data_IF_188700553075
#
_entry.id   IF_188700553075
#
_cell.length_a   1.000
_cell.length_b   1.000
_cell.length_c   1.000
_cell.angle_alpha   90.00
_cell.angle_beta   90.00
_cell.angle_gamma   90.00
#
_symmetry.space_group_name_H-M   'P 1'
#
loop_
_entity.id
_entity.type
_entity.pdbx_description
1 polymer ?
#
# COMPACT_ATOMS: atom_id res chain seq x y z
N UNK A 1 7.24 -9.50 14.34
CA UNK A 1 7.16 -8.83 15.57
C UNK A 1 5.55 -8.11 16.25
N UNK A 2 5.25 -7.02 15.11
CA UNK A 2 4.05 -6.68 15.41
C UNK A 2 2.75 -7.93 15.52
N UNK A 3 2.80 -9.08 15.86
CA UNK A 3 2.06 -10.17 15.79
C UNK A 3 1.50 -10.81 14.50
N UNK A 4 1.96 -10.09 13.46
CA UNK A 4 1.30 -10.51 12.11
C UNK A 4 2.12 -12.11 11.66
N UNK A 5 1.08 -12.85 11.18
CA UNK A 5 1.23 -14.61 10.89
C UNK A 5 1.09 -14.43 9.40
N UNK A 6 0.51 -13.60 8.95
CA UNK A 6 0.46 -13.38 7.38
C UNK A 6 0.32 -12.02 6.63
N UNK A 7 1.29 -12.09 5.71
CA UNK A 7 1.85 -10.72 4.88
C UNK A 7 0.52 -11.28 3.45
N UNK A 8 0.29 -9.66 2.61
CA UNK A 8 -0.05 -9.68 1.76
C UNK A 8 0.79 -9.21 0.64
N UNK A 9 1.21 -9.22 -0.65
CA UNK A 9 2.06 -9.12 -1.36
C UNK A 9 1.62 -8.36 -2.52
N UNK A 10 1.99 -7.78 -3.40
CA UNK A 10 1.74 -7.73 -4.70
C UNK A 10 0.25 -6.19 -4.50
N UNK A 11 0.20 -5.62 -3.35
CA UNK A 11 -0.51 -4.41 -3.58
C UNK A 11 -0.23 -3.25 -4.40
N UNK A 12 -1.07 -2.26 -4.62
CA UNK A 12 -1.03 -1.13 -5.32
C UNK A 12 -0.23 -0.77 -6.64
N UNK A 13 -0.94 -2.08 -7.20
CA UNK A 13 0.27 -1.95 -8.67
C UNK A 13 1.14 -2.70 -8.88
N UNK A 14 1.99 -2.89 -7.88
CA UNK A 14 3.37 -3.69 -7.97
C UNK A 14 3.66 -4.96 -7.65
N UNK A 15 4.36 -5.76 -8.54
CA UNK A 15 4.65 -7.28 -7.98
C UNK A 15 5.60 -7.65 -8.95
N UNK A 16 6.14 -9.11 -8.59
CA UNK A 16 6.52 -9.66 -10.19
C UNK A 16 5.39 -10.38 -10.94
N UNK A 17 6.22 -10.11 -12.46
CA UNK A 17 4.92 -11.01 -13.62
C UNK A 17 5.54 -11.84 -14.08
N UNK A 18 4.10 -12.94 -14.44
CA UNK A 18 5.01 -14.22 -15.38
C UNK A 18 6.02 -13.67 -16.36
N UNK A 19 7.04 -14.00 -16.63
CA UNK A 19 7.77 -13.98 -17.89
C UNK A 19 7.61 -15.85 -18.73
N UNK A 20 8.26 -15.58 -20.03
CA UNK A 20 8.47 -17.20 -20.44
C UNK A 20 8.68 -17.96 -20.04
N UNK A 21 10.39 -17.52 -19.05
CA UNK A 21 11.28 -18.17 -18.59
C UNK A 21 10.65 -18.64 -17.10
N UNK A 22 9.88 -17.82 -16.46
CA UNK A 22 9.26 -17.93 -15.09
C UNK A 22 7.81 -17.40 -14.43
N UNK A 23 7.29 -18.76 -14.59
CA UNK A 23 6.09 -18.14 -13.99
C UNK A 23 5.54 -17.31 -12.78
N UNK A 24 4.15 -17.15 -12.62
CA UNK A 24 4.55 -16.56 -11.33
C UNK A 24 4.33 -17.91 -10.23
N UNK A 25 3.88 -18.70 -10.34
CA UNK A 25 3.90 -19.80 -9.24
C UNK A 25 5.12 -20.72 -9.41
N UNK A 26 6.20 -20.49 -10.13
CA UNK A 26 7.27 -20.79 -9.98
C UNK A 26 8.03 -19.37 -9.35
N UNK A 27 8.06 -18.63 -8.88
CA UNK A 27 8.15 -17.12 -8.47
C UNK A 27 7.23 -17.66 -7.17
N UNK A 28 6.42 -17.77 -6.54
CA UNK A 28 5.94 -18.60 -5.39
C UNK A 28 6.58 -19.74 -4.78
N UNK A 29 6.67 -21.02 -5.40
CA UNK A 29 7.54 -21.64 -4.67
C UNK A 29 8.60 -21.72 -4.34
N UNK A 30 9.47 -20.38 -5.29
CA UNK A 30 11.04 -20.08 -4.77
C UNK A 30 10.83 -19.11 -3.36
N UNK A 31 9.92 -18.68 -3.22
CA UNK A 31 9.73 -17.66 -2.25
C UNK A 31 9.17 -19.09 -0.71
N UNK A 32 9.03 -20.09 -0.72
CA UNK A 32 8.41 -21.30 -0.19
C UNK A 32 9.40 -22.03 0.16
N UNK A 33 10.42 -22.08 -0.86
CA UNK A 33 11.14 -22.86 -0.66
C UNK A 33 12.57 -21.95 0.49
N UNK A 34 12.64 -20.73 0.43
CA UNK A 34 13.21 -20.03 1.17
C UNK A 34 12.65 -20.14 3.05
N UNK A 35 11.68 -20.84 3.24
CA UNK A 35 10.87 -20.91 4.55
C UNK A 35 10.59 -19.75 5.07
N UNK A 36 9.89 -19.00 4.96
CA UNK A 36 9.64 -17.61 5.51
C UNK A 36 9.07 -17.33 6.78
N UNK A 37 9.61 -16.61 7.33
CA UNK A 37 9.06 -16.53 9.16
C UNK A 37 7.57 -16.51 9.30
N UNK A 38 6.59 -15.71 8.16
CA UNK A 38 5.29 -15.41 8.35
C UNK A 38 5.08 -16.26 6.87
N UNK A 39 3.31 -16.19 6.68
CA UNK A 39 2.98 -16.72 5.33
C UNK A 39 2.66 -15.38 4.42
N UNK A 40 2.88 -15.86 3.35
CA UNK A 40 2.46 -14.70 1.80
C UNK A 40 1.49 -15.19 1.30
N UNK A 41 0.15 -14.31 0.97
CA UNK A 41 -0.37 -14.40 0.18
C UNK A 41 0.13 -12.96 -0.88
N UNK A 42 0.28 -13.30 -2.49
CA UNK A 42 0.65 -12.55 -3.35
C UNK A 42 -0.85 -12.15 -4.17
N UNK A 43 -0.82 -10.68 -4.76
CA UNK A 43 -1.70 -10.64 -5.39
C UNK A 43 -0.26 -10.33 -7.13
N UNK A 44 -1.20 -10.41 -8.33
CA UNK A 44 -0.71 -10.15 -9.61
C UNK A 44 -1.02 -8.27 -9.48
N UNK A 45 0.12 -7.43 -9.78
CA UNK A 45 0.12 -6.42 -9.91
C UNK A 45 -0.26 -5.37 -11.27
N UNK A 46 -1.47 -4.95 -11.34
CA UNK A 46 -2.16 -4.58 -12.72
C UNK A 46 -0.38 -3.31 -13.76
N UNK A 47 -0.28 -2.89 -13.08
CA UNK A 47 0.67 -1.33 -12.97
C UNK A 47 1.99 -2.27 -13.73
N UNK A 48 2.47 -3.54 -13.33
CA UNK A 48 3.67 -4.39 -13.59
C UNK A 48 3.42 -5.10 -14.55
N UNK A 49 1.79 -5.37 -14.74
CA UNK A 49 1.81 -6.13 -16.26
C UNK A 49 1.70 -5.26 -17.25
N UNK A 50 1.48 -3.86 -16.98
CA UNK A 50 1.33 -2.92 -17.67
C UNK A 50 2.68 -2.32 -18.61
N UNK A 51 3.85 -2.01 -17.46
CA UNK A 51 5.24 -1.76 -17.28
C UNK A 51 6.31 -2.60 -18.56
N UNK A 52 5.64 -3.96 -18.07
CA UNK A 52 6.28 -5.21 -18.75
C UNK A 52 5.51 -5.31 -20.32
N UNK A 53 4.28 -4.85 -20.73
CA UNK A 53 3.98 -5.29 -21.88
C UNK A 53 3.74 -3.73 -22.81
N UNK A 54 3.50 -2.46 -22.14
CA UNK A 54 3.18 -1.12 -22.82
C UNK A 54 4.57 -0.15 -22.36
N UNK A 55 5.07 -0.49 -21.65
CA UNK A 55 6.33 0.42 -20.85
C UNK A 55 6.14 1.44 -20.25
N UNK A 56 6.44 2.42 -20.20
CA UNK A 56 6.37 3.48 -19.22
C UNK A 56 5.52 4.79 -19.90
N UNK A 57 5.15 4.41 -21.53
CA UNK A 57 4.27 5.79 -22.45
C UNK A 57 2.67 5.98 -21.61
N UNK A 58 2.71 7.50 -21.94
CA UNK A 58 1.30 7.56 -21.59
C UNK A 58 0.60 7.45 -22.78
N UNK A 59 0.04 6.28 -23.33
CA UNK A 59 -0.64 5.77 -24.55
C UNK A 59 -1.88 4.54 -23.97
N UNK A 60 -2.61 4.46 -24.65
CA UNK A 60 -3.82 3.42 -24.68
C UNK A 60 -2.53 2.33 -24.78
N UNK A 61 -3.41 0.97 -24.53
CA UNK A 61 -2.85 -0.61 -24.92
C UNK A 61 -3.74 -0.58 -26.46
N UNK A 62 -2.80 -1.61 -27.22
CA UNK A 62 -3.29 -2.16 -28.24
C UNK A 62 -4.07 -3.16 -28.28
N UNK A 63 -4.63 -3.53 -29.08
CA UNK A 63 -5.80 -5.07 -28.74
C UNK A 63 -5.23 -6.05 -28.53
N UNK A 64 -3.80 -6.43 -29.24
CA UNK A 64 -2.61 -7.19 -28.91
C UNK A 64 -2.10 -7.21 -27.47
N UNK A 65 -1.76 -6.25 -27.20
CA UNK A 65 -0.69 -5.68 -25.99
C UNK A 65 -2.12 -5.77 -24.56
N UNK A 66 -3.21 -5.52 -24.97
CA UNK A 66 -4.50 -6.04 -23.99
C UNK A 66 -4.74 -7.10 -23.33
N UNK A 67 -4.64 -7.98 -24.60
CA UNK A 67 -5.15 -9.66 -24.80
C UNK A 67 -4.02 -10.46 -24.15
N UNK A 68 -2.41 -9.98 -24.27
CA UNK A 68 -1.38 -10.17 -23.47
C UNK A 68 -1.53 -10.34 -21.54
N UNK A 69 -1.55 -8.85 -21.81
CA UNK A 69 -1.65 -8.34 -20.09
C UNK A 69 -3.03 -9.62 -19.58
N UNK A 70 -3.91 -9.32 -20.04
CA UNK A 70 -4.92 -10.34 -19.75
C UNK A 70 -4.54 -12.00 -19.52
N UNK A 71 -3.92 -12.14 -20.45
CA UNK A 71 -3.34 -13.64 -20.51
C UNK A 71 -2.36 -13.43 -19.46
N UNK A 72 -1.69 -12.55 -19.01
CA UNK A 72 -0.78 -12.55 -17.90
C UNK A 72 -1.52 -12.92 -16.62
N UNK A 73 -2.61 -12.14 -16.51
CA UNK A 73 -3.48 -12.24 -14.98
C UNK A 73 -4.17 -13.44 -15.31
N UNK A 74 -4.46 -14.01 -16.05
CA UNK A 74 -5.12 -15.19 -15.99
C UNK A 74 -4.27 -16.22 -15.47
N UNK A 75 -2.88 -16.37 -16.07
CA UNK A 75 -1.79 -17.32 -16.01
C UNK A 75 -1.57 -16.91 -14.16
N UNK A 76 -1.55 -15.87 -13.75
CA UNK A 76 -0.93 -15.40 -12.15
C UNK A 76 -2.13 -15.80 -11.71
N UNK A 77 -3.41 -16.02 -11.67
CA UNK A 77 -4.31 -16.38 -10.74
C UNK A 77 -4.49 -18.10 -10.94
N UNK A 78 -4.46 -18.44 -11.72
CA UNK A 78 -3.78 -19.92 -12.10
C UNK A 78 -2.96 -20.73 -11.68
N UNK A 79 -1.99 -19.73 -11.30
CA UNK A 79 -0.63 -20.09 -10.16
C UNK A 79 -0.88 -19.95 -9.00
N UNK A 80 -2.18 -19.23 -8.58
CA UNK A 80 -2.08 -18.67 -7.29
C UNK A 80 -1.85 -17.72 -6.80
N UNK A 81 -2.34 -16.77 -7.29
CA UNK A 81 -2.88 -14.99 -7.04
C UNK A 81 -3.89 -15.58 -6.26
N UNK A 82 -3.72 -14.56 -5.03
CA UNK A 82 -5.17 -14.46 -4.00
C UNK A 82 -5.93 -12.49 -4.95
N UNK A 83 -5.44 -12.27 -6.02
CA UNK A 83 -6.65 -11.31 -6.06
C UNK A 83 -5.64 -10.61 -7.31
N UNK A 84 -5.91 -9.14 -7.65
CA UNK A 84 -4.98 -8.03 -8.63
C UNK A 84 -4.89 -6.91 -8.30
N UNK A 85 -4.31 -6.06 -8.43
CA UNK A 85 -3.81 -4.42 -7.72
C UNK A 85 -3.32 -3.53 -8.84
N UNK A 86 -4.42 -2.44 -8.68
CA UNK A 86 -3.99 -0.97 -9.58
C UNK A 86 -3.30 -0.29 -8.37
N UNK A 87 -2.27 0.50 -8.93
CA UNK A 87 -1.72 1.75 -8.02
C UNK A 87 -1.64 2.66 -9.13
N UNK A 88 -2.89 3.78 -9.10
CA UNK A 88 -3.18 4.70 -10.62
C UNK A 88 -2.46 6.35 -9.81
N UNK A 89 -1.87 6.02 -9.07
CA UNK A 89 -1.22 7.58 -8.28
C UNK A 89 0.50 6.80 -9.20
N UNK A 90 0.84 6.15 -9.28
CA UNK A 90 1.75 5.09 -10.13
C UNK A 90 1.87 5.16 -11.68
N UNK A 91 3.21 6.14 -11.95
CA UNK A 91 3.69 4.98 -13.90
C UNK A 91 3.91 4.06 -13.69
N UNK A 92 3.55 3.41 -14.58
CA UNK A 92 2.63 3.16 -15.39
C UNK A 92 1.35 2.83 -15.48
N UNK A 93 0.84 2.62 -14.39
CA UNK A 93 -0.58 2.19 -13.67
C UNK A 93 -1.51 3.53 -13.98
N UNK A 94 -0.98 4.64 -13.95
CA UNK A 94 -1.70 6.16 -13.72
C UNK A 94 -2.24 6.20 -14.73
N UNK A 95 -1.68 5.53 -16.75
CA UNK A 95 -1.80 5.78 -17.24
C UNK A 95 -3.31 4.54 -17.65
N UNK A 96 -2.92 4.06 -17.31
CA UNK A 96 -4.35 2.73 -17.97
C UNK A 96 -5.64 3.47 -17.65
N UNK A 97 -6.32 3.52 -19.20
CA UNK A 97 -7.79 3.70 -19.04
C UNK A 97 -9.12 2.61 -17.75
N UNK A 98 -10.28 3.29 -17.65
CA UNK A 98 -11.26 2.27 -16.95
C UNK A 98 -11.20 1.01 -17.71
N UNK A 99 -11.95 1.30 -18.54
CA UNK A 99 -11.77 -0.14 -19.96
C UNK A 99 -10.45 -1.13 -20.02
N UNK A 100 -9.38 -0.73 -19.95
CA UNK A 100 -8.27 -1.10 -19.74
C UNK A 100 -8.24 -2.14 -18.16
N UNK A 101 -8.45 -1.18 -17.37
CA UNK A 101 -8.60 -2.09 -15.78
C UNK A 101 -9.98 -3.15 -15.83
N UNK A 102 -10.86 -2.64 -16.41
CA UNK A 102 -12.07 -3.81 -16.43
C UNK A 102 -12.10 -4.96 -17.53
N UNK A 103 -10.88 -4.63 -18.04
CA UNK A 103 -10.47 -6.08 -18.78
C UNK A 103 -9.94 -7.11 -17.94
N UNK A 104 -8.37 -6.19 -17.38
CA UNK A 104 -7.35 -6.76 -17.05
C UNK A 104 -8.25 -7.80 -15.57
N UNK A 105 -9.23 -7.03 -14.52
CA UNK A 105 -9.77 -7.92 -13.42
C UNK A 105 -10.86 -8.65 -13.91
N UNK A 106 -11.66 -9.07 -15.17
CA UNK A 106 -12.68 -9.67 -15.60
C UNK A 106 -11.72 -11.05 -15.09
N UNK A 107 -10.78 -11.40 -15.23
CA UNK A 107 -10.45 -12.83 -14.74
C UNK A 107 -10.70 -13.05 -12.92
N UNK A 108 -10.81 -12.02 -12.55
CA UNK A 108 -10.96 -12.30 -11.00
C UNK A 108 -12.54 -12.50 -10.92
N UNK A 109 -13.38 -12.11 -11.67
CA UNK A 109 -14.90 -12.67 -11.44
C UNK A 109 -15.25 -14.26 -11.30
N UNK A 110 -14.80 -15.55 -12.20
CA UNK A 110 -14.76 -16.69 -12.19
C UNK A 110 -14.08 -17.39 -10.82
N UNK A 111 -13.25 -16.75 -9.88
CA UNK A 111 -12.51 -17.05 -8.55
C UNK A 111 -13.62 -16.06 -7.57
N UNK A 112 -14.39 -15.25 -7.25
CA UNK A 112 -14.59 -14.32 -6.51
C UNK A 112 -13.63 -14.03 -5.80
N UNK A 113 -12.04 -13.26 -6.47
CA UNK A 113 -11.01 -12.95 -5.93
C UNK A 113 -10.40 -11.26 -6.14
N UNK A 114 -10.92 -10.63 -4.91
CA UNK A 114 -10.65 -9.45 -5.15
C UNK A 114 -9.49 -8.38 -6.06
N UNK A 115 -10.50 -7.42 -7.07
CA UNK A 115 -9.26 -6.21 -7.33
C UNK A 115 -9.52 -5.05 -6.26
N UNK A 116 -7.99 -4.68 -5.81
CA UNK A 116 -7.60 -3.69 -4.82
C UNK A 116 -7.15 -2.66 -5.57
N UNK A 117 -7.54 -1.83 -5.23
CA UNK A 117 -6.97 -0.30 -6.03
C UNK A 117 -6.79 0.52 -5.05
N UNK A 118 -5.08 1.18 -5.14
CA UNK A 118 -4.90 2.15 -4.89
C UNK A 118 -5.38 3.24 -5.86
N UNK A 119 -6.32 4.01 -5.56
CA UNK A 119 -7.33 4.89 -6.38
C UNK A 119 -6.38 6.09 -7.25
N UNK A 120 -6.91 6.42 -8.27
CA UNK A 120 -6.33 7.79 -9.27
C UNK A 120 -6.01 8.91 -8.08
N UNK A 121 -7.18 9.23 -7.20
CA UNK A 121 -7.04 10.18 -6.66
C UNK A 121 -7.13 10.32 -5.15
N UNK A 122 -6.46 10.80 -4.28
CA UNK A 122 -6.59 10.54 -2.67
C UNK A 122 -7.35 11.57 -2.18
N UNK A 123 -7.16 13.11 -3.01
CA UNK A 123 -7.21 14.44 -2.45
C UNK A 123 -8.64 15.18 -3.28
N UNK A 124 -8.40 15.82 -4.06
CA UNK A 124 -9.10 16.79 -4.76
C UNK A 124 -10.45 16.35 -5.50
N UNK A 125 -9.67 14.97 -6.18
CA UNK A 125 -10.47 14.06 -7.11
C UNK A 125 -10.78 12.72 -6.37
N UNK A 126 -10.89 12.39 -5.35
CA UNK A 126 -11.01 11.56 -4.38
C UNK A 126 -12.56 10.40 -4.64
N UNK A 127 -13.51 11.43 -4.58
CA UNK A 127 -14.64 11.01 -5.43
C UNK A 127 -15.21 10.09 -6.50
N UNK A 128 -14.53 11.37 -7.23
CA UNK A 128 -14.15 10.17 -8.90
C UNK A 128 -13.40 9.62 -9.06
N UNK A 129 -12.69 8.95 -8.12
CA UNK A 129 -11.31 7.89 -8.20
C UNK A 129 -12.52 6.65 -7.55
N UNK A 130 -12.96 6.76 -6.31
CA UNK A 130 -14.09 5.48 -5.95
C UNK A 130 -15.13 5.58 -6.76
N UNK A 131 -15.33 6.65 -7.41
CA UNK A 131 -16.61 6.06 -8.55
C UNK A 131 -15.82 5.37 -9.47
N UNK A 132 -14.88 5.56 -9.74
CA UNK A 132 -13.96 4.65 -11.25
C UNK A 132 -13.61 3.31 -10.37
N UNK A 133 -13.09 3.12 -9.24
CA UNK A 133 -12.67 1.91 -8.25
C UNK A 133 -14.23 1.08 -8.94
N UNK A 134 -15.25 1.58 -8.34
CA UNK A 134 -16.36 1.25 -8.45
C UNK A 134 -17.33 0.71 -9.76
N UNK A 135 -16.54 1.50 -10.98
CA UNK A 135 -16.98 1.26 -12.23
C UNK A 135 -15.96 0.15 -12.82
N UNK A 136 -14.99 0.02 -12.20
CA UNK A 136 -13.90 -1.29 -13.01
C UNK A 136 -14.70 -2.19 -12.07
N UNK A 137 -14.74 -2.36 -11.12
CA UNK A 137 -14.98 -3.96 -10.31
C UNK A 137 -16.42 -4.10 -10.61
N UNK A 138 -17.60 -3.43 -11.06
CA UNK A 138 -18.85 -3.47 -11.37
C UNK A 138 -18.83 -4.10 -13.28
N UNK A 139 -17.63 -3.30 -13.93
CA UNK A 139 -17.75 -4.03 -15.05
C UNK A 139 -16.53 -5.42 -15.37
N UNK A 140 -16.16 -5.79 -14.66
CA UNK A 140 -15.57 -7.23 -14.03
C UNK A 140 -16.33 -8.09 -13.68
N UNK A 141 -17.53 -7.42 -12.47
CA UNK A 141 -17.87 -8.29 -11.78
C UNK A 141 -17.66 -9.30 -10.63
N UNK A 142 -16.16 -8.58 -10.01
CA UNK A 142 -15.67 -8.80 -8.70
C UNK A 142 -15.76 -7.92 -7.87
N UNK A 143 -15.53 -8.72 -6.62
CA UNK A 143 -15.06 -7.91 -5.17
C UNK A 143 -14.76 -6.92 -5.49
N UNK A 144 -14.38 -5.28 -4.62
CA UNK A 144 -13.67 -4.09 -4.87
C UNK A 144 -12.89 -4.11 -3.44
N UNK A 145 -11.88 -3.67 -3.25
CA UNK A 145 -10.95 -3.22 -2.07
C UNK A 145 -10.27 -2.12 -2.12
N UNK A 146 -10.66 -1.28 -1.73
CA UNK A 146 -10.40 0.06 -2.46
C UNK A 146 -8.89 -0.08 -1.05
N UNK A 147 -8.02 0.34 -1.02
CA UNK A 147 -6.91 0.09 -0.57
C UNK A 147 -6.40 1.53 0.26
N UNK A 148 -6.14 1.43 1.87
CA UNK A 148 -5.82 2.60 2.69
C UNK A 148 -6.77 3.23 2.47
N UNK A 149 -7.65 3.69 2.35
CA UNK A 149 -9.05 4.79 2.26
C UNK A 149 -8.58 6.13 3.30
N UNK A 150 -8.02 6.92 2.52
CA UNK A 150 -7.85 8.22 3.27
C UNK A 150 -8.60 9.27 2.50
N UNK A 151 -8.93 10.62 2.84
CA UNK A 151 -9.08 12.19 2.38
C UNK A 151 -7.43 12.67 2.50
N UNK A 152 -7.24 13.21 1.23
CA UNK A 152 -5.66 13.36 1.72
C UNK A 152 -6.05 15.16 1.45
N UNK A 153 -5.32 15.98 2.81
CA UNK A 153 -4.84 17.48 2.65
C UNK A 153 -6.13 18.10 3.41
N UNK A 154 -6.08 19.29 3.93
CA UNK A 154 -6.91 19.61 4.75
C UNK A 154 -8.55 19.62 4.30
N UNK A 155 -8.69 20.36 2.82
CA UNK A 155 -9.43 20.98 2.26
C UNK A 155 -10.35 19.70 1.83
N UNK A 156 -9.97 18.68 1.89
CA UNK A 156 -10.42 17.58 1.39
C UNK A 156 -11.42 16.81 2.44
N UNK A 157 -10.64 16.86 3.80
CA UNK A 157 -11.36 15.93 4.98
C UNK A 157 -12.75 16.13 4.99
N UNK A 158 -13.20 17.02 4.61
CA UNK A 158 -15.30 16.66 4.78
C UNK A 158 -15.88 15.76 3.64
N UNK A 159 -15.24 15.54 2.73
CA UNK A 159 -15.32 14.63 1.38
C UNK A 159 -15.40 12.84 2.49
N UNK A 160 -15.35 12.82 3.70
CA UNK A 160 -15.28 11.05 4.05
C UNK A 160 -16.67 10.63 3.77
N UNK A 161 -17.70 11.67 4.52
CA UNK A 161 -19.11 11.01 4.45
C UNK A 161 -19.54 11.21 2.87
N UNK A 162 -18.77 11.62 2.17
CA UNK A 162 -19.37 11.15 0.88
C UNK A 162 -18.82 10.05 0.14
N UNK A 163 -17.71 9.94 0.49
CA UNK A 163 -17.30 8.71 0.46
C UNK A 163 -17.37 7.16 1.05
N UNK A 164 -18.02 7.01 1.94
CA UNK A 164 -18.77 5.82 2.65
C UNK A 164 -19.78 6.33 1.70
N UNK A 165 -20.83 6.83 1.44
CA UNK A 165 -22.15 6.81 0.80
C UNK A 165 -21.59 6.20 -0.22
N UNK A 166 -20.66 6.60 -1.41
CA UNK A 166 -20.22 5.68 -2.45
C UNK A 166 -20.21 4.31 -1.94
N UNK A 167 -19.44 4.26 -1.42
CA UNK A 167 -19.58 2.43 -1.21
C UNK A 167 -20.58 1.73 -0.23
N UNK A 168 -21.03 2.60 -0.36
CA UNK A 168 -22.65 1.80 0.49
C UNK A 168 -23.35 1.91 -0.89
N UNK A 169 -23.54 2.88 -1.90
CA UNK A 169 -24.24 2.96 -2.91
C UNK A 169 -23.99 1.65 -3.70
N UNK A 170 -22.72 1.39 -3.89
CA UNK A 170 -21.76 0.40 -4.71
C UNK A 170 -22.43 -0.90 -4.03
N UNK A 171 -22.10 -1.09 -2.82
CA UNK A 171 -23.13 -2.53 -2.00
C UNK A 171 -23.83 -2.73 -2.14
N UNK A 172 -25.05 -1.76 -1.88
CA UNK A 172 -26.31 -1.76 -1.96
C UNK A 172 -27.03 -1.89 -4.00
N UNK A 173 -26.43 -1.84 -4.80
CA UNK A 173 -25.80 -2.75 -6.15
C UNK A 173 -25.62 -3.85 -6.44
N UNK A 174 -24.70 -4.22 -5.33
CA UNK A 174 -24.90 -5.80 -5.47
C UNK A 174 -23.01 -5.86 -5.27
N UNK A 175 -22.61 -4.91 -5.43
CA UNK A 175 -20.90 -5.30 -5.33
C UNK A 175 -20.44 -5.36 -3.79
N UNK A 176 -19.66 -6.52 -3.82
CA UNK A 176 -18.96 -6.16 -2.35
C UNK A 176 -17.99 -5.53 -2.16
N UNK A 177 -18.08 -4.16 -2.08
CA UNK A 177 -16.83 -3.25 -2.10
C UNK A 177 -16.58 -2.82 -0.08
N UNK A 178 -15.91 -3.00 -0.01
CA UNK A 178 -14.85 -2.87 1.09
C UNK A 178 -13.62 -2.37 1.29
N UNK A 179 -12.82 -1.59 1.97
CA UNK A 179 -11.77 -0.76 2.01
C UNK A 179 -10.70 -0.84 3.57
N UNK A 180 -9.73 -0.66 3.29
CA UNK A 180 -8.86 -0.87 4.40
C UNK A 180 -8.11 0.42 4.91
N UNK A 181 -7.20 0.47 6.00
CA UNK A 181 -6.70 1.37 6.54
C UNK A 181 -5.28 1.37 7.27
N UNK A 182 -4.14 1.83 7.90
CA UNK A 182 -3.69 1.57 8.64
C UNK A 182 -3.46 3.11 9.71
N UNK A 183 -3.21 2.68 10.76
CA UNK A 183 -3.64 3.60 11.89
C UNK A 183 -2.52 4.79 12.20
N UNK A 184 -2.06 5.70 10.94
CA UNK A 184 -1.44 6.92 10.83
C UNK A 184 -1.99 7.92 10.18
N UNK A 185 -1.16 9.38 10.43
CA UNK A 185 -1.88 10.30 10.15
C UNK A 185 -1.13 10.79 9.02
N UNK A 186 -0.21 9.99 8.61
CA UNK A 186 0.90 10.36 7.24
C UNK A 186 0.58 9.30 6.14
N UNK A 187 1.13 9.18 4.78
CA UNK A 187 1.19 8.48 4.27
C UNK A 187 2.53 8.24 3.28
N UNK A 188 2.98 7.57 3.11
CA UNK A 188 4.52 6.89 2.59
C UNK A 188 4.51 6.32 1.00
N UNK A 189 5.32 7.25 0.13
CA UNK A 189 5.06 7.12 -1.53
C UNK A 189 7.00 7.44 -2.12
N UNK A 190 7.01 7.64 -3.24
CA UNK A 190 7.76 8.16 -3.90
C UNK A 190 7.98 9.66 -3.99
N UNK A 191 9.00 10.62 -3.18
CA UNK A 191 8.95 12.49 -3.74
C UNK A 191 8.43 12.58 -5.05
N UNK A 192 8.43 11.66 -6.67
CA UNK A 192 7.92 11.98 -7.34
C UNK A 192 6.61 12.27 -7.40
N UNK A 193 5.72 11.86 -6.08
CA UNK A 193 4.31 11.78 -6.67
C UNK A 193 3.55 12.83 -5.63
N UNK A 194 4.66 13.59 -6.01
CA UNK A 194 4.35 15.92 -5.63
C UNK A 194 4.16 16.06 -7.04
N UNK A 195 4.84 15.46 -8.27
CA UNK A 195 4.99 16.10 -9.67
C UNK A 195 3.62 15.58 -10.05
N UNK A 196 3.16 16.32 -10.69
CA UNK A 196 2.15 15.79 -11.84
C UNK A 196 2.09 14.72 -12.51
N UNK A 197 1.47 13.58 -12.60
CA UNK A 197 1.60 12.34 -12.97
C UNK A 197 1.66 12.65 -15.28
N UNK A 198 1.22 13.61 -15.70
CA UNK A 198 1.74 13.36 -16.94
C UNK A 198 3.37 13.86 -17.34
N UNK A 199 4.05 14.34 -16.09
CA UNK A 199 5.55 14.93 -16.85
C UNK A 199 6.31 13.49 -16.63
N UNK A 200 5.70 12.51 -15.59
CA UNK A 200 6.46 11.13 -15.45
C UNK A 200 5.99 9.98 -16.93
N UNK A 201 5.22 10.68 -17.82
CA UNK A 201 5.01 9.52 -19.38
C UNK A 201 6.70 9.62 -19.66
N UNK A 202 6.91 8.18 -20.34
CA UNK A 202 8.63 8.11 -20.88
C UNK A 202 9.61 7.86 -19.79
N UNK A 203 9.04 7.18 -18.19
CA UNK A 203 9.63 7.40 -16.99
C UNK A 203 10.75 8.42 -17.12
N UNK A 204 11.66 8.39 -15.72
CA UNK A 204 12.43 8.89 -15.60
C UNK A 204 13.42 10.09 -16.65
N UNK A 205 13.98 9.54 -17.93
CA UNK A 205 14.18 9.96 -18.82
C UNK A 205 13.39 11.24 -19.16
N UNK A 206 12.05 11.02 -19.57
CA UNK A 206 10.56 11.54 -19.73
C UNK A 206 10.63 13.02 -19.11
N UNK A 207 10.42 12.67 -17.57
CA UNK A 207 10.71 13.23 -16.70
C UNK A 207 11.58 14.61 -16.33
N UNK A 208 12.95 14.17 -16.75
CA UNK A 208 14.04 14.66 -16.51
C UNK A 208 13.85 15.91 -18.03
N UNK A 209 13.72 15.27 -18.84
CA UNK A 209 13.95 15.91 -20.76
C UNK A 209 12.71 17.06 -19.90
N UNK A 210 11.67 17.20 -19.29
CA UNK A 210 10.18 17.77 -19.29
C UNK A 210 10.12 19.32 -18.32
N UNK A 211 11.65 18.67 -17.28
CA UNK A 211 12.16 19.93 -16.67
C UNK A 211 13.28 20.89 -17.17
N UNK A 212 13.94 19.92 -18.13
CA UNK A 212 14.64 21.34 -19.08
C UNK A 212 14.35 21.78 -19.93
N UNK A 213 13.06 21.79 -20.26
CA UNK A 213 11.89 22.39 -21.18
C UNK A 213 11.42 23.67 -20.60
N UNK A 214 11.97 24.60 -20.65
CA UNK A 214 11.10 26.03 -19.72
C UNK A 214 9.63 26.03 -19.69
N UNK A 215 8.80 25.72 -20.85
CA UNK A 215 7.99 25.60 -20.88
C UNK A 215 6.84 24.27 -20.00
N UNK A 216 7.15 23.71 -20.22
CA UNK A 216 7.20 22.08 -19.33
C UNK A 216 7.16 22.16 -17.89
N UNK A 217 8.55 22.24 -17.96
CA UNK A 217 8.74 22.95 -16.18
C UNK A 217 8.21 24.08 -15.62
N UNK A 218 7.73 24.95 -16.04
CA UNK A 218 7.51 26.02 -15.50
C UNK A 218 5.63 25.76 -14.99
N UNK A 219 5.27 24.65 -15.76
CA UNK A 219 3.74 23.92 -15.73
C UNK A 219 4.00 23.23 -15.05
N UNK A 220 4.96 21.81 -14.34
CA UNK A 220 5.35 21.17 -13.49
C UNK A 220 5.19 22.00 -12.68
N UNK A 221 6.47 23.54 -11.99
CA UNK A 221 6.72 23.70 -10.70
C UNK A 221 5.23 24.22 -10.52
N UNK A 222 4.58 24.91 -11.07
CA UNK A 222 3.00 25.45 -10.74
C UNK A 222 2.03 24.31 -10.23
N UNK A 223 1.93 22.94 -10.85
CA UNK A 223 1.26 22.06 -10.08
C UNK A 223 2.09 21.40 -9.53
N UNK A 224 3.23 21.59 -9.05
CA UNK A 224 3.83 20.94 -7.89
C UNK A 224 3.64 21.80 -6.63
N UNK A 225 3.44 23.17 -6.69
CA UNK A 225 3.54 23.93 -5.70
C UNK A 225 1.90 23.93 -5.58
N UNK A 226 0.77 23.75 -6.07
CA UNK A 226 -0.61 23.35 -5.83
C UNK A 226 -0.72 22.20 -5.06
N UNK A 227 0.31 21.13 -5.22
CA UNK A 227 0.26 19.74 -4.81
C UNK A 227 0.53 19.91 -2.96
N UNK A 228 1.91 21.32 -2.96
CA UNK A 228 2.29 21.18 -1.72
C UNK A 228 1.42 22.09 -1.04
N UNK A 229 0.90 22.97 -1.25
CA UNK A 229 -0.46 24.30 -1.05
C UNK A 229 -1.06 22.92 -0.34
N UNK A 230 -1.57 22.14 -0.78
CA UNK A 230 -2.80 20.81 -0.78
C UNK A 230 -2.57 20.00 0.63
N UNK A 231 -1.38 19.57 0.51
CA UNK A 231 -0.68 19.01 2.05
C UNK A 231 -0.36 19.70 3.23
N UNK A 232 -0.47 21.29 2.67
CA UNK A 232 -0.38 21.99 3.93
C UNK A 232 1.17 22.71 3.91
N UNK A 233 2.19 22.43 2.87
CA UNK A 233 3.18 22.72 3.11
C UNK A 233 4.29 22.24 2.83
N UNK A 234 5.83 22.39 2.45
CA UNK A 234 7.10 21.62 2.36
C UNK A 234 6.88 21.26 3.41
N UNK A 235 7.10 21.83 4.66
CA UNK A 235 6.98 20.68 6.07
C UNK A 235 6.44 19.74 6.71
N UNK A 236 5.48 19.20 5.49
CA UNK A 236 4.68 18.15 5.58
C UNK A 236 5.06 17.30 4.80
N UNK A 237 6.74 17.24 4.11
CA UNK A 237 7.28 16.42 3.28
C UNK A 237 8.42 15.60 4.05
N UNK A 238 8.15 14.73 4.43
CA UNK A 238 9.79 14.01 5.14
C UNK A 238 10.10 13.39 4.05
N UNK A 239 11.94 13.32 4.03
CA UNK A 239 12.84 12.23 2.85
C UNK A 239 12.57 11.02 4.06
N UNK A 240 12.64 9.97 3.74
CA UNK A 240 12.52 8.47 4.57
C UNK A 240 13.68 7.50 3.39
N UNK A 241 14.23 7.64 2.22
CA UNK A 241 15.00 6.86 1.62
C UNK A 241 15.77 7.89 0.31
N UNK A 242 17.20 8.11 0.46
CA UNK A 242 17.57 7.84 -1.23
C UNK A 242 18.71 7.22 -1.47
N UNK A 243 19.52 7.39 -2.66
CA UNK A 243 20.86 6.86 -3.01
C UNK A 243 21.99 7.85 -3.08
N UNK A 244 21.90 8.60 -3.17
CA UNK A 244 23.21 9.67 -3.46
C UNK A 244 23.40 10.16 -2.28
N UNK A 245 24.59 9.37 -1.63
CA UNK A 245 25.68 9.61 -0.34
C UNK A 245 25.58 10.93 0.30
N UNK A 246 25.86 11.92 -0.96
CA UNK A 246 25.68 13.88 -0.72
C UNK A 246 24.11 13.95 -0.36
N UNK A 247 23.17 13.68 -0.39
CA UNK A 247 21.85 14.35 0.50
C UNK A 247 22.04 12.92 1.67
N UNK A 248 22.49 12.45 2.05
CA UNK A 248 22.04 11.44 2.93
C UNK A 248 21.49 12.52 4.56
N UNK A 249 21.84 14.15 4.65
CA UNK A 249 21.52 14.37 5.41
C UNK A 249 20.20 14.88 5.69
N UNK A 250 19.81 15.04 4.43
CA UNK A 250 17.86 14.59 3.84
C UNK A 250 16.76 13.87 4.83
N UNK A 251 17.92 12.64 5.03
CA UNK A 251 17.15 11.38 5.90
C UNK A 251 16.53 11.66 7.01
N UNK A 252 15.00 11.31 7.42
CA UNK A 252 14.26 12.24 8.59
C UNK A 252 14.11 13.43 8.35
N UNK A 253 14.56 14.36 7.75
CA UNK A 253 14.21 15.66 7.73
C UNK A 253 12.81 16.29 6.95
N UNK A 254 12.15 17.23 7.54
CA UNK A 254 11.06 17.88 7.09
C UNK A 254 11.79 19.28 5.79
N UNK A 255 11.21 18.80 4.55
CA UNK A 255 12.10 19.45 3.29
C UNK A 255 11.72 20.76 3.09
N UNK A 256 10.69 21.42 3.72
CA UNK A 256 10.80 22.67 3.92
C UNK A 256 12.36 23.10 5.15
N UNK A 257 11.86 22.71 6.38
CA UNK A 257 12.79 23.04 7.53
C UNK A 257 14.16 22.78 6.63
N UNK A 258 14.47 21.83 6.01
CA UNK A 258 15.86 21.33 5.32
C UNK A 258 16.27 22.37 4.49
N UNK A 259 15.72 22.81 3.43
CA UNK A 259 15.54 23.72 2.59
C UNK A 259 16.22 25.16 3.06
N UNK A 260 15.34 25.75 4.06
CA UNK A 260 15.41 26.96 4.80
C UNK A 260 17.14 26.45 5.41
N UNK A 261 17.13 25.75 6.38
CA UNK A 261 19.17 25.23 6.46
C UNK A 261 19.84 25.63 5.38
N UNK A 262 19.77 25.29 4.52
CA UNK A 262 20.67 25.07 3.33
C UNK A 262 20.52 26.74 2.71
N UNK A 263 19.66 27.49 2.98
CA UNK A 263 19.20 29.14 2.34
C UNK A 263 18.95 28.57 0.70
N UNK A 264 18.06 27.61 0.43
CA UNK A 264 17.62 26.91 -1.21
C UNK A 264 16.21 27.56 -0.82
N UNK A 265 15.73 27.57 -2.26
CA UNK A 265 13.76 27.29 -2.28
C UNK A 265 13.57 25.52 -2.98
N UNK A 266 12.95 25.12 -1.83
CA UNK A 266 12.57 24.28 -1.62
C UNK A 266 12.27 23.25 -2.59
N UNK A 267 11.22 24.10 -3.56
CA UNK A 267 11.13 22.89 -4.93
C UNK A 267 12.63 23.08 -5.91
N UNK A 268 13.48 23.94 -6.27
CA UNK A 268 14.58 23.55 -6.63
C UNK A 268 15.91 22.87 -5.76
N UNK A 269 15.43 22.43 -4.64
CA UNK A 269 16.13 21.47 -3.82
C UNK A 269 15.64 20.03 -4.24
N UNK A 270 14.33 20.23 -4.63
CA UNK A 270 13.59 18.99 -4.63
C UNK A 270 13.97 18.46 -5.82
N UNK A 271 13.99 19.29 -6.58
CA UNK A 271 14.18 18.93 -8.33
C UNK A 271 16.09 18.07 -8.68
N UNK A 272 16.75 19.36 -7.77
CA UNK A 272 18.22 18.91 -7.59
C UNK A 272 18.56 17.48 -6.97
N UNK A 273 17.68 17.17 -6.02
CA UNK A 273 17.96 16.27 -5.52
C UNK A 273 17.53 15.16 -6.15
N UNK A 274 16.28 15.14 -6.58
CA UNK A 274 15.66 14.14 -8.02
C UNK A 274 16.46 13.33 -8.75
N UNK A 275 17.17 14.63 -9.21
CA UNK A 275 18.59 14.46 -10.04
C UNK A 275 19.55 13.59 -9.64
N UNK A 276 20.02 13.66 -8.50
CA UNK A 276 20.91 12.69 -8.18
C UNK A 276 21.37 11.66 -7.82
N UNK A 277 19.86 11.14 -7.42
CA UNK A 277 18.62 10.24 -6.70
C UNK A 277 18.30 9.43 -8.30
N UNK A 278 18.10 9.84 -9.13
CA UNK A 278 17.48 9.28 -10.17
C UNK A 278 15.97 8.90 -9.98
N UNK A 279 15.31 9.86 -9.57
CA UNK A 279 14.12 9.81 -9.12
C UNK A 279 13.78 9.07 -8.18
N UNK A 280 14.58 8.40 -7.18
CA UNK A 280 14.63 7.19 -6.59
C UNK A 280 14.48 7.85 -5.24
N UNK A 281 13.14 8.70 -4.69
CA UNK A 281 13.14 9.29 -3.59
C UNK A 281 12.06 8.94 -2.71
N UNK A 282 12.61 8.82 -1.70
CA UNK A 282 10.73 8.07 -0.67
C UNK A 282 10.84 9.49 0.55
N UNK A 283 10.01 9.17 0.24
CA UNK A 283 8.78 10.25 1.25
C UNK A 283 7.54 10.01 2.30
N UNK A 284 7.65 10.48 3.31
CA UNK A 284 6.21 10.92 4.37
C UNK A 284 5.46 11.81 3.96
N UNK A 285 4.25 11.70 3.91
CA UNK A 285 3.25 13.11 3.46
C UNK A 285 2.31 13.33 4.66
N UNK A 286 2.36 14.17 5.55
CA UNK A 286 1.70 14.58 6.49
C UNK A 286 0.44 15.62 6.22
N UNK A 287 -0.85 14.51 5.76
CA UNK A 287 -2.22 15.13 5.43
C UNK A 287 -3.26 14.72 5.69
N UNK A 288 -3.63 13.68 6.87
CA UNK A 288 -4.73 13.10 7.36
C UNK A 288 -5.33 13.82 8.58
N UNK A 289 -6.44 13.35 9.36
CA UNK A 289 -7.15 13.60 10.16
C UNK A 289 -7.24 12.65 10.93
N UNK A 290 -7.27 12.69 12.19
CA UNK A 290 -7.61 11.80 13.33
C UNK A 290 -8.62 11.55 13.11
N UNK A 291 -9.72 12.41 12.90
CA UNK A 291 -11.40 12.17 13.35
C UNK A 291 -11.75 11.36 11.99
N UNK A 292 -11.41 11.68 10.89
CA UNK A 292 -11.50 10.73 9.56
C UNK A 292 -10.56 9.29 9.99
N UNK A 293 -9.62 9.33 10.53
CA UNK A 293 -9.23 7.77 10.58
C UNK A 293 -9.94 7.01 11.79
N UNK A 294 -10.18 7.62 12.66
CA UNK A 294 -11.04 6.90 14.03
C UNK A 294 -12.64 6.46 13.42
N UNK A 295 -12.92 7.38 12.89
CA UNK A 295 -14.51 7.18 11.72
C UNK A 295 -13.95 5.82 10.61
N UNK A 296 -13.09 5.85 9.72
CA UNK A 296 -12.63 5.09 8.81
C UNK A 296 -12.12 3.79 9.67
N UNK A 297 -11.74 3.51 10.81
CA UNK A 297 -11.98 2.22 11.42
C UNK A 297 -12.66 1.65 12.18
N UNK A 298 -13.81 2.68 12.63
CA UNK A 298 -14.76 1.99 13.09
C UNK A 298 -15.65 2.18 11.82
N UNK A 299 -15.81 1.92 11.05
CA UNK A 299 -16.79 1.91 9.85
C UNK A 299 -17.01 0.13 9.54
N UNK A 300 -17.97 -0.19 9.26
CA UNK A 300 -18.40 -1.92 8.95
C UNK A 300 -17.56 -2.56 8.60
N UNK A 301 -17.42 -1.96 7.42
CA UNK A 301 -16.69 -2.64 6.37
C UNK A 301 -15.06 -2.22 5.71
N UNK A 302 -14.92 -1.85 6.84
CA UNK A 302 -13.18 -1.42 7.06
C UNK A 302 -12.55 -2.31 7.55
N UNK A 303 -11.37 -2.94 6.88
CA UNK A 303 -10.33 -3.55 7.25
C UNK A 303 -9.11 -3.07 7.65
N UNK A 304 -7.67 -3.79 8.45
CA UNK A 304 -6.88 -2.95 8.65
C UNK A 304 -5.67 -3.62 8.20
N UNK A 305 -4.64 -2.59 7.60
CA UNK A 305 -3.26 -3.08 6.98
C UNK A 305 -2.40 -2.11 7.47
N UNK A 306 -1.38 -2.28 6.91
CA UNK A 306 0.39 -1.92 7.62
C UNK A 306 0.34 -0.84 6.48
N UNK A 307 0.30 -1.23 5.08
CA UNK A 307 0.88 -0.91 4.31
C UNK A 307 2.53 -0.47 4.15
N UNK A 308 2.95 -1.13 4.86
CA UNK A 308 4.31 -0.99 4.99
C UNK A 308 5.14 -2.13 4.95
N UNK A 309 7.06 -1.66 4.48
CA UNK A 309 7.39 -2.67 3.90
C UNK A 309 8.42 -3.82 4.94
N UNK A 310 8.66 -4.77 4.26
CA UNK A 310 9.60 -5.69 5.66
C UNK A 310 11.06 -4.82 6.10
N UNK A 311 11.06 -4.33 7.38
CA UNK A 311 11.93 -3.72 8.00
C UNK A 311 12.55 -4.25 9.43
N UNK A 312 13.67 -4.43 9.84
CA UNK A 312 14.34 -4.75 10.78
C UNK A 312 15.27 -3.78 11.63
N UNK A 313 15.24 -3.68 13.01
CA UNK A 313 15.73 -3.15 13.87
C UNK A 313 17.28 -2.98 13.15
N UNK A 314 17.78 -4.16 13.29
CA UNK A 314 18.95 -4.31 12.70
C UNK A 314 19.35 -5.27 11.15
N UNK A 315 19.82 -5.49 10.85
CA UNK A 315 20.59 -6.08 9.54
C UNK A 315 20.24 -5.42 8.49
N UNK A 316 20.29 -6.28 6.93
CA UNK A 316 20.28 -5.62 6.05
C UNK A 316 18.65 -4.92 5.40
N UNK A 317 17.94 -4.96 6.26
CA UNK A 317 16.54 -4.47 5.61
C UNK A 317 16.58 -2.85 6.76
N UNK A 318 17.67 -3.14 7.83
CA UNK A 318 17.51 -1.51 8.10
C UNK A 318 17.90 -0.53 7.59
N UNK A 319 17.32 0.41 6.67
CA UNK A 319 17.15 1.41 5.95
C UNK A 319 16.90 2.31 5.75
N UNK A 320 17.32 3.99 5.51
CA UNK A 320 16.46 4.97 5.17
C UNK A 320 16.18 5.47 6.73
N UNK A 321 14.86 5.73 6.53
CA UNK A 321 13.75 6.35 7.57
C UNK A 321 12.45 6.38 7.18
N UNK A 322 12.17 4.85 7.61
CA UNK A 322 10.82 4.16 7.14
C UNK A 322 10.14 4.99 8.08
N UNK A 323 8.76 5.15 7.39
CA UNK A 323 7.55 5.58 7.74
C UNK A 323 6.85 4.33 9.30
N UNK A 324 6.41 4.53 10.34
CA UNK A 324 6.48 4.11 11.39
C UNK A 324 5.62 2.65 11.83
N UNK A 325 4.24 3.10 10.52
CA UNK A 325 3.64 1.71 10.14
C UNK A 325 4.57 0.95 9.88
N UNK A 326 5.99 0.16 9.35
CA UNK A 326 6.19 -0.96 8.97
C UNK A 326 6.30 -1.59 10.42
N UNK A 327 6.70 -1.13 11.60
CA UNK A 327 7.02 -1.74 12.60
C UNK A 327 5.42 -1.73 13.79
N UNK A 328 4.65 -0.93 12.99
CA UNK A 328 3.96 -0.39 14.59
C UNK A 328 2.39 -0.72 14.15
N UNK A 329 2.08 -1.12 13.27
CA UNK A 329 0.46 -0.63 12.86
C UNK A 329 -0.43 -1.78 13.98
N UNK A 330 -0.12 -2.64 14.10
CA UNK A 330 -1.17 -3.64 14.91
C UNK A 330 -1.29 -3.26 16.36
N UNK A 331 -0.10 -3.36 16.55
CA UNK A 331 0.04 -3.45 17.97
C UNK A 331 -0.45 -1.57 17.81
N UNK A 332 -0.25 -0.45 17.44
CA UNK A 332 -0.72 0.97 17.66
C UNK A 332 -2.21 0.45 17.81
N UNK A 333 -2.92 0.06 17.11
CA UNK A 333 -4.47 0.01 17.02
C UNK A 333 -5.04 -0.94 18.20
N UNK A 334 -4.11 -1.49 18.60
CA UNK A 334 -4.69 -2.28 19.93
C UNK A 334 -4.26 -1.46 20.95
N UNK A 335 -3.11 -0.91 21.20
CA UNK A 335 -2.96 -0.20 22.37
C UNK A 335 -3.77 1.89 22.40
N UNK A 336 -3.86 1.95 20.79
CA UNK A 336 -4.31 3.47 21.17
C UNK A 336 -6.01 3.49 20.50
N UNK A 337 -6.03 3.01 19.59
CA UNK A 337 -7.32 2.94 19.05
C UNK A 337 -8.09 1.88 20.09
N UNK A 338 -8.19 0.88 20.61
CA UNK A 338 -8.61 0.08 21.50
C UNK A 338 -8.59 0.11 22.72
N UNK A 339 -7.71 0.51 22.99
CA UNK A 339 -7.29 0.71 24.65
C UNK A 339 -7.80 1.66 25.39
N UNK A 340 -7.12 3.18 24.69
CA UNK A 340 -7.22 4.50 25.26
C UNK A 340 -8.18 5.19 25.02
N UNK A 341 -8.03 5.29 23.30
CA UNK A 341 -9.09 6.43 23.11
C UNK A 341 -10.82 5.23 22.61
N UNK A 342 -10.76 3.91 22.89
CA UNK A 342 -12.25 3.34 22.72
C UNK A 342 -12.80 3.19 21.17
N UNK A 343 -12.01 3.74 20.15
CA UNK A 343 -12.74 3.72 18.91
C UNK A 343 -13.50 2.51 18.31
N UNK A 344 -12.99 1.51 18.75
CA UNK A 344 -13.29 -0.05 18.35
C UNK A 344 -13.29 -0.71 19.69
N UNK A 345 -13.96 -1.92 19.48
CA UNK A 345 -13.75 -3.32 20.33
C UNK A 345 -12.53 -3.93 20.14
N UNK A 346 -11.66 -4.75 21.27
CA UNK A 346 -11.10 -5.67 20.37
C UNK A 346 -11.13 -6.55 19.62
N UNK A 347 -12.41 -7.17 19.88
CA UNK A 347 -13.17 -8.44 19.34
C UNK A 347 -13.41 -7.91 17.49
N UNK A 348 -14.21 -6.43 17.12
CA UNK A 348 -13.65 -5.54 16.18
C UNK A 348 -12.60 -5.18 15.28
N UNK A 349 -11.13 -4.86 16.36
CA UNK A 349 -10.21 -5.14 16.00
C UNK A 349 -9.68 -6.37 15.48
N UNK A 350 -9.86 -7.69 16.19
CA UNK A 350 -9.17 -8.91 16.02
C UNK A 350 -9.81 -9.28 14.21
N UNK A 351 -11.65 -9.05 14.35
CA UNK A 351 -12.11 -9.39 13.18
C UNK A 351 -11.47 -8.75 11.58
N UNK A 352 -11.20 -7.32 11.93
CA UNK A 352 -10.58 -6.61 11.21
C UNK A 352 -9.38 -6.57 10.58
N UNK A 353 -8.19 -7.14 11.51
CA UNK A 353 -6.85 -7.77 11.61
C UNK A 353 -6.90 -9.17 10.59
N UNK A 354 -8.08 -10.05 11.10
CA UNK A 354 -7.76 -11.38 10.80
C UNK A 354 -8.84 -12.32 9.93
N UNK A 355 -10.30 -12.02 10.65
CA UNK A 355 -11.13 -13.03 10.08
C UNK A 355 -11.40 -12.31 8.54
N UNK A 356 -11.74 -10.75 8.59
CA UNK A 356 -12.05 -10.27 7.58
C UNK A 356 -10.85 -10.48 6.14
N UNK A 357 -9.79 -9.44 6.36
CA UNK A 357 -8.64 -10.47 5.33
C UNK A 357 -8.65 -11.50 5.09
N UNK A 358 -8.96 -12.89 5.88
CA UNK A 358 -8.78 -13.96 5.56
C UNK A 358 -10.61 -14.72 4.61
N UNK A 359 -10.93 -14.05 5.27
CA UNK A 359 -12.20 -14.27 4.05
C UNK A 359 -11.94 -13.52 2.52
N UNK A 360 -11.71 -12.03 2.55
CA UNK A 360 -11.48 -11.98 1.57
C UNK A 360 -11.01 -12.10 -0.10
N UNK A 361 -9.70 -12.66 0.92
CA UNK A 361 -8.56 -13.12 -0.18
C UNK A 361 -9.22 -14.91 0.12
N UNK A 362 -10.34 -15.15 0.29
CA UNK A 362 -10.91 -16.33 0.47
C UNK A 362 -9.88 -17.92 0.88
N UNK A 363 -8.89 -17.57 2.37
CA UNK A 363 -7.49 -18.15 2.71
C UNK A 363 -8.56 -18.63 3.72
N UNK A 364 -9.35 -19.98 3.65
CA UNK A 364 -10.33 -20.69 4.17
C UNK A 364 -9.74 -21.27 5.23
N UNK A 365 -9.29 -21.77 5.77
CA UNK A 365 -7.89 -22.72 6.83
C UNK A 365 -7.65 -21.69 8.20
N UNK A 366 -7.46 -19.90 8.07
CA UNK A 366 -7.22 -19.51 8.78
C UNK A 366 -8.22 -18.05 9.27
N UNK A 367 -7.80 -17.12 10.01
CA UNK A 367 -8.14 -15.34 10.13
C UNK A 367 -9.16 -15.91 11.38
N UNK A 368 -9.35 -17.09 12.39
CA UNK A 368 -10.02 -17.30 13.16
C UNK A 368 -9.71 -18.47 14.15
N UNK A 369 -9.86 -18.37 15.21
CA UNK A 369 -9.45 -19.43 16.28
C UNK A 369 -10.77 -20.46 16.08
N UNK A 370 -10.55 -21.68 15.64
CA UNK A 370 -11.54 -22.94 15.65
C UNK A 370 -10.49 -24.26 15.56
N UNK A 371 -11.28 -25.56 15.62
CA UNK A 371 -10.79 -26.61 15.31
C UNK A 371 -11.00 -26.87 13.70
N UNK A 372 -9.71 -27.12 13.69
CA UNK A 372 -9.56 -27.60 12.33
C UNK A 372 -8.52 -26.48 11.44
N UNK A 373 -8.48 -25.45 11.96
CA UNK A 373 -7.93 -24.57 11.50
C UNK A 373 -6.59 -24.30 11.81
N UNK A 374 -5.62 -23.78 10.83
CA UNK A 374 -4.23 -23.34 10.41
C UNK A 374 -3.71 -22.97 12.01
N UNK A 375 -2.81 -23.64 12.88
CA UNK A 375 -2.15 -22.73 13.82
C UNK A 375 -1.44 -21.67 13.71
N UNK A 376 -2.14 -20.41 13.35
CA UNK A 376 -1.66 -19.11 13.86
C UNK A 376 -2.66 -18.36 14.77
N UNK A 377 -1.13 -18.22 15.78
CA UNK A 377 -1.53 -17.38 16.81
C UNK A 377 -1.28 -16.46 17.34
N UNK A 378 -1.43 -15.40 17.70
CA UNK A 378 -1.03 -14.05 18.66
C UNK A 378 -1.68 -14.31 20.12
N UNK A 379 -0.60 -14.02 21.04
CA UNK A 379 -1.05 -14.04 22.51
C UNK A 379 0.23 -12.60 22.87
N UNK A 380 -0.84 -11.59 23.30
CA UNK A 380 -0.66 -10.22 23.50
C UNK A 380 -1.11 -9.73 24.97
N UNK A 381 -0.73 -9.09 25.50
CA UNK A 381 -0.83 -8.22 26.92
C UNK A 381 -1.59 -7.07 26.35
N UNK A 382 -3.17 -7.13 26.37
CA UNK A 382 -4.01 -6.07 26.26
C UNK A 382 -3.98 -4.62 26.96
N UNK A 383 -3.06 -4.98 28.12
CA UNK A 383 -2.85 -3.69 29.06
C UNK A 383 -1.60 -3.28 28.49
N UNK A 384 -0.78 -3.45 27.60
CA UNK A 384 0.83 -3.18 27.62
C UNK A 384 1.19 -3.18 26.31
N UNK A 385 0.04 -3.78 25.26
CA UNK A 385 0.16 -3.35 23.76
C UNK A 385 0.29 -2.05 22.98
N UNK A 386 1.50 -1.76 22.34
CA UNK A 386 2.12 -1.02 22.37
C UNK A 386 2.94 -0.81 20.74
N UNK A 387 2.65 0.26 20.10
CA UNK A 387 3.58 0.48 19.13
C UNK A 387 4.50 1.83 19.74
N UNK A 388 6.35 1.54 19.29
CA UNK A 388 7.30 2.17 19.93
C UNK A 388 8.01 2.70 18.21
N UNK A 389 7.86 2.59 17.18
CA UNK A 389 8.30 3.00 16.70
C UNK A 389 7.13 4.62 15.94
N UNK A 390 7.94 5.88 16.00
CA UNK A 390 7.48 7.01 15.46
C UNK A 390 8.57 7.91 14.51
N UNK A 391 7.71 8.95 13.86
CA UNK A 391 8.92 9.11 12.60
C UNK A 391 9.93 9.91 12.81
N UNK A 392 10.27 9.91 13.80
CA UNK A 392 11.87 10.45 14.38
C UNK A 392 12.74 9.27 14.95
N UNK A 393 11.82 8.49 15.37
CA UNK A 393 12.73 6.94 15.65
C UNK A 393 12.22 5.65 15.18
N UNK A 394 12.36 5.54 13.87
CA UNK A 394 11.34 4.27 13.26
C UNK A 394 11.54 2.63 13.70
N UNK A 395 13.08 2.68 13.72
CA UNK A 395 13.72 1.48 13.99
C UNK A 395 13.31 0.72 15.65
N UNK A 396 11.88 0.79 16.23
CA UNK A 396 12.04 0.35 17.62
C UNK A 396 10.60 -1.03 17.40
N UNK A 397 10.25 -1.71 17.84
CA UNK A 397 9.82 -3.13 17.93
C UNK A 397 9.35 -2.85 19.05
N UNK A 398 7.09 -2.96 18.24
CA UNK A 398 6.56 -2.98 19.51
C UNK A 398 6.66 -3.49 20.92
N UNK A 399 5.70 -3.39 22.01
CA UNK A 399 6.03 -3.99 23.35
C UNK A 399 4.51 -4.82 23.42
N UNK A 400 4.66 -5.80 24.19
CA UNK A 400 3.46 -6.50 24.37
C UNK A 400 3.08 -7.76 23.80
N UNK A 401 3.75 -8.11 22.98
CA UNK A 401 3.55 -9.32 22.09
C UNK A 401 4.42 -10.83 22.56
N UNK A 402 3.78 -11.53 23.64
CA UNK A 402 3.93 -12.54 24.23
C UNK A 402 4.37 -13.82 23.51
N UNK A 403 3.70 -13.79 22.74
CA UNK A 403 3.97 -15.49 21.33
C UNK A 403 3.28 -15.66 20.10
N UNK A 404 3.78 -15.36 19.13
CA UNK A 404 3.62 -15.45 18.21
C UNK A 404 3.22 -17.13 17.41
N UNK A 405 2.58 -17.88 16.95
CA UNK A 405 2.84 -19.07 16.18
C UNK A 405 2.10 -19.12 15.17
N UNK A 406 3.15 -19.53 13.91
CA UNK A 406 2.71 -19.54 12.80
C UNK A 406 2.63 -21.10 12.02
N UNK A 407 1.64 -21.63 11.90
CA UNK A 407 1.16 -23.01 11.41
C UNK A 407 1.91 -23.96 12.13
N UNK A 408 1.63 -23.60 13.82
CA UNK A 408 1.68 -24.33 14.95
C UNK A 408 3.01 -24.56 15.13
N UNK A 409 4.20 -23.28 14.76
CA UNK A 409 5.34 -23.68 15.09
C UNK A 409 5.21 -22.12 15.90
N UNK A 410 6.36 -21.95 16.92
CA UNK A 410 6.23 -20.88 17.75
C UNK A 410 7.81 -20.31 17.16
N UNK A 411 7.38 -18.98 16.43
CA UNK A 411 8.18 -18.16 15.73
C UNK A 411 8.24 -16.83 16.69
N UNK A 412 8.09 -16.46 17.70
CA UNK A 412 8.41 -15.38 18.23
C UNK A 412 7.99 -15.58 19.79
N UNK A 413 8.63 -15.89 21.00
CA UNK A 413 8.59 -16.11 22.21
C UNK A 413 8.86 -15.03 23.38
N UNK A 414 8.46 -13.94 23.99
CA UNK A 414 9.04 -12.86 24.81
C UNK A 414 9.92 -12.00 24.56
N UNK A 415 9.36 -11.45 23.41
CA UNK A 415 9.98 -10.74 22.18
C UNK A 415 11.15 -10.98 21.51
N UNK A 416 11.61 -12.43 21.60
CA UNK A 416 13.10 -13.17 21.10
C UNK A 416 12.37 -13.74 19.57
N UNK A 417 12.67 -13.45 18.42
CA UNK A 417 12.90 -14.17 17.72
C UNK A 417 13.16 -16.05 17.66
N UNK A 418 12.44 -17.33 17.86
CA UNK A 418 12.95 -18.12 17.56
C UNK A 418 13.50 -18.81 16.15
N UNK A 419 14.72 -20.32 16.23
CA UNK A 419 14.89 -20.35 14.76
C UNK A 419 13.56 -21.17 14.03
N UNK A 420 12.67 -21.33 14.24
CA UNK A 420 11.19 -21.47 13.71
C UNK A 420 11.20 -20.37 12.25
N UNK A 421 11.32 -21.50 10.96
CA UNK A 421 10.74 -21.05 9.67
C UNK A 421 9.58 -21.52 8.79
N UNK A 422 8.43 -21.51 9.56
CA UNK A 422 7.33 -22.24 9.55
C UNK A 422 6.37 -21.24 8.91
N UNK A 423 6.43 -19.86 8.53
CA UNK A 423 5.77 -19.68 6.98
C UNK A 423 5.27 -20.14 6.15
N UNK A 424 4.80 -19.98 5.16
CA UNK A 424 4.13 -21.04 4.04
C UNK A 424 3.77 -19.70 2.64
N UNK A 425 3.89 -19.92 1.72
CA UNK A 425 3.21 -19.49 0.58
C UNK A 425 1.43 -19.85 0.55
N UNK A 426 0.59 -18.77 0.76
CA UNK A 426 -1.11 -19.29 0.79
C UNK A 426 -1.47 -18.72 -0.61
N UNK A 427 -2.44 -19.94 -0.80
CA UNK A 427 -3.33 -19.82 -2.35
C UNK A 427 -4.70 -19.67 -1.89
N UNK A 428 -5.86 -18.95 -2.55
CA UNK A 428 -6.69 -19.00 -2.35
C UNK A 428 -7.58 -20.32 -2.18
N UNK A 429 -8.13 -20.98 -1.53
CA UNK A 429 -9.12 -21.84 -1.48
C UNK A 429 -10.17 -22.15 -3.06
N UNK A 430 -10.68 -23.30 -3.35
CA UNK A 430 -10.93 -23.46 -4.89
C UNK A 430 -12.33 -22.90 -4.76
#
# INVERSE_FOLDING_TARGET
RQGITTVVGGQDGGSFVPTPERSFGARLAAIDALRPGVNLAAMIGLGSVREAVVGEDDRPATAEELEKMVTMVESALVDGACGASSGLEYTPGAFASTDELIALARPLAKRKLPYASHMRNEDDRLLDAIDEAVAVATGARCPLQISHLKTQGPRNWNKLDAAFDRVARARAAGIDAMFDRYPYLAYSTGLTNLFPVWSRDGGTAGFFGRLDTPETAAKIRSETLAKIELIGGWDNVEITSLRAPEDSAAVGKRLGSYAAQLGSDPYELTVAMLRRNEARIGMVGFAMSEDNLERILAHPHSMLCTDGGGYAIEGPTRRGNPHPRALGSYPRVLGRYVRERKVITLAQAAQKMAAIPARRLRLGDRGVLARNMAGDVVVFDAATIADKATFEEPFQYPVGIRLVVVNGAITLRHDERTAAAAGKVLRPSA
#
